data_IF_432685845986
#
_entry.id   IF_432685845986
#
_cell.length_a   1.000
_cell.length_b   1.000
_cell.length_c   1.000
_cell.angle_alpha   90.00
_cell.angle_beta   90.00
_cell.angle_gamma   90.00
#
_symmetry.space_group_name_H-M   'P 1'
#
loop_
_entity.id
_entity.type
_entity.pdbx_description
1 polymer ?
#
# COMPACT_ATOMS: atom_id res chain seq x y z
N UNK A 1 4.07 -3.39 -35.81
CA UNK A 1 3.81 -4.43 -35.17
C UNK A 1 4.50 -4.73 -33.95
N UNK A 2 3.73 -3.96 -32.80
CA UNK A 2 4.85 -3.93 -31.57
C UNK A 2 4.20 -4.78 -31.09
N UNK A 3 5.12 -5.72 -30.61
CA UNK A 3 5.31 -7.24 -29.91
C UNK A 3 4.51 -6.73 -28.11
N UNK A 4 3.36 -6.99 -28.02
CA UNK A 4 2.73 -6.75 -26.02
C UNK A 4 4.03 -7.85 -25.37
N UNK A 5 5.31 -7.27 -25.41
CA UNK A 5 6.36 -7.96 -24.33
C UNK A 5 5.94 -7.61 -23.09
N UNK A 6 5.31 -8.15 -22.47
CA UNK A 6 4.62 -8.50 -20.92
C UNK A 6 5.50 -8.12 -19.64
N UNK A 7 5.89 -6.77 -19.46
CA UNK A 7 5.94 -5.73 -18.55
C UNK A 7 6.32 -6.70 -17.14
N UNK A 8 7.75 -7.06 -16.73
CA UNK A 8 8.19 -7.81 -16.07
C UNK A 8 7.34 -6.91 -14.45
N UNK A 9 6.35 -7.30 -13.30
CA UNK A 9 6.19 -6.82 -12.55
C UNK A 9 6.89 -5.94 -11.57
N UNK A 10 8.20 -6.55 -11.41
CA UNK A 10 8.94 -5.38 -11.39
C UNK A 10 9.83 -4.79 -11.44
N UNK A 11 9.73 -4.32 -12.53
CA UNK A 11 9.40 -3.36 -13.86
C UNK A 11 7.89 -2.40 -13.24
N UNK A 12 7.00 -2.69 -13.06
CA UNK A 12 5.50 -2.17 -12.89
C UNK A 12 6.35 -1.21 -11.50
N UNK A 13 6.43 -2.12 -10.58
CA UNK A 13 6.81 -1.57 -9.31
C UNK A 13 7.45 -0.54 -9.18
N UNK A 14 8.77 -0.42 -10.01
CA UNK A 14 9.54 0.66 -10.55
C UNK A 14 8.79 1.88 -11.33
N UNK A 15 7.89 1.71 -12.05
CA UNK A 15 7.41 2.48 -12.51
C UNK A 15 6.20 3.34 -11.86
N UNK A 16 5.72 2.24 -10.88
CA UNK A 16 5.22 3.26 -9.77
C UNK A 16 5.34 4.03 -9.01
N UNK A 17 6.62 4.42 -8.98
CA UNK A 17 7.83 5.08 -8.51
C UNK A 17 8.20 6.16 -9.09
N UNK A 18 7.60 6.11 -10.69
CA UNK A 18 8.47 7.14 -11.52
C UNK A 18 6.90 7.88 -12.50
N UNK A 19 5.59 7.86 -11.50
CA UNK A 19 4.67 8.57 -11.94
C UNK A 19 3.64 7.87 -12.53
N UNK A 20 3.23 6.73 -12.88
CA UNK A 20 2.70 5.93 -13.30
C UNK A 20 0.98 6.80 -13.26
N UNK A 21 0.72 7.25 -13.95
CA UNK A 21 -1.01 8.01 -13.75
C UNK A 21 -1.93 6.98 -14.96
N UNK A 22 -2.79 6.31 -14.18
CA UNK A 22 -3.79 5.90 -14.54
C UNK A 22 -5.18 5.77 -14.65
N UNK A 23 -5.81 6.02 -15.97
CA UNK A 23 -7.47 6.28 -16.72
C UNK A 23 -8.02 5.42 -16.04
N UNK A 24 -8.46 5.13 -14.92
CA UNK A 24 -9.58 3.99 -14.10
C UNK A 24 -10.84 4.05 -14.87
N UNK A 25 -11.44 4.62 -15.08
CA UNK A 25 -12.25 5.35 -15.75
C UNK A 25 -12.82 4.73 -16.82
N UNK A 26 -11.72 4.53 -18.25
CA UNK A 26 -11.24 3.73 -19.30
C UNK A 26 -10.53 2.66 -19.11
N UNK A 27 -10.07 2.06 -18.08
CA UNK A 27 -9.79 1.02 -17.48
C UNK A 27 -7.77 1.04 -18.56
N UNK A 28 -7.60 2.44 -18.81
CA UNK A 28 -6.32 2.91 -19.45
C UNK A 28 -5.13 3.14 -18.58
N UNK A 29 -4.21 2.83 -18.56
CA UNK A 29 -2.86 3.21 -18.20
C UNK A 29 -1.99 4.25 -18.49
N UNK A 30 -1.47 5.71 -18.18
CA UNK A 30 -0.37 6.33 -18.78
C UNK A 30 0.68 6.03 -17.99
N UNK A 31 1.87 5.99 -18.36
CA UNK A 31 3.31 5.75 -17.57
C UNK A 31 3.12 6.96 -17.89
N UNK A 32 4.11 7.75 -17.21
CA UNK A 32 4.90 9.00 -17.29
C UNK A 32 6.30 8.71 -17.03
N UNK A 33 7.63 8.87 -17.57
CA UNK A 33 9.17 8.80 -17.23
C UNK A 33 9.28 10.05 -18.02
N UNK A 34 9.57 11.05 -16.95
CA UNK A 34 10.79 12.49 -17.31
C UNK A 34 9.51 12.62 -18.12
N UNK A 35 10.16 13.49 -19.48
CA UNK A 35 9.14 14.53 -20.56
C UNK A 35 8.57 12.93 -21.60
N UNK A 36 8.67 11.94 -21.42
CA UNK A 36 7.86 10.75 -22.17
C UNK A 36 6.47 9.98 -21.25
N UNK A 37 5.38 10.54 -21.97
CA UNK A 37 4.31 10.34 -21.71
C UNK A 37 3.60 9.06 -22.36
N UNK A 38 3.57 7.78 -21.34
CA UNK A 38 3.13 6.37 -22.96
C UNK A 38 1.86 6.27 -22.32
N UNK A 39 0.66 6.44 -22.97
CA UNK A 39 -0.69 5.94 -22.88
C UNK A 39 -1.27 5.04 -23.54
N UNK A 40 -2.02 4.67 -22.95
CA UNK A 40 -3.15 2.71 -23.21
C UNK A 40 -2.49 2.36 -23.29
N UNK A 41 -1.54 1.62 -21.92
CA UNK A 41 -0.83 0.40 -22.24
C UNK A 41 -2.16 -0.90 -21.33
N UNK A 42 -2.31 -1.60 -22.37
CA UNK A 42 -3.39 -2.65 -22.47
C UNK A 42 -2.63 -4.06 -21.52
N UNK A 43 -2.83 -4.20 -19.86
CA UNK A 43 -2.18 -4.84 -19.41
C UNK A 43 -3.40 -6.18 -19.27
N UNK A 44 -3.54 -7.20 -19.98
CA UNK A 44 -4.09 -8.21 -19.96
C UNK A 44 -4.71 -8.77 -18.48
N UNK A 45 -3.65 -8.66 -17.15
CA UNK A 45 -3.55 -9.37 -15.46
C UNK A 45 -4.19 -8.51 -14.97
N UNK A 46 -4.28 -7.17 -15.85
CA UNK A 46 -5.53 -5.81 -14.55
C UNK A 46 -6.74 -6.04 -15.38
N UNK A 47 -7.13 -6.70 -15.97
CA UNK A 47 -8.31 -6.81 -17.05
C UNK A 47 -9.28 -7.82 -16.14
N UNK A 48 -8.15 -9.18 -15.86
CA UNK A 48 -8.56 -10.23 -14.99
C UNK A 48 -8.94 -10.12 -14.00
N UNK A 49 -7.97 -9.57 -13.18
CA UNK A 49 -8.21 -8.50 -11.95
C UNK A 49 -8.91 -7.69 -11.91
N UNK A 50 -9.63 -6.67 -12.80
CA UNK A 50 -10.69 -6.33 -12.85
C UNK A 50 -12.35 -6.93 -12.90
N UNK A 51 -12.40 -8.23 -13.55
CA UNK A 51 -13.01 -9.26 -13.18
C UNK A 51 -13.32 -10.08 -11.96
N UNK A 52 -12.72 -10.13 -11.47
CA UNK A 52 -12.80 -10.58 -10.23
C UNK A 52 -13.08 -9.86 -9.08
N UNK A 53 -14.13 -8.78 -8.71
CA UNK A 53 -14.65 -7.96 -7.84
C UNK A 53 -14.67 -8.65 -6.37
N UNK A 54 -14.96 -9.95 -5.79
CA UNK A 54 -14.97 -10.77 -4.60
C UNK A 54 -13.55 -10.81 -4.58
N UNK A 55 -12.57 -10.92 -5.14
CA UNK A 55 -11.60 -10.91 -4.85
C UNK A 55 -11.30 -9.80 -3.94
N UNK A 56 -11.18 -8.61 -4.93
CA UNK A 56 -10.92 -7.44 -5.09
C UNK A 56 -11.17 -6.65 -3.28
N UNK A 57 -12.38 -6.89 -3.01
CA UNK A 57 -13.42 -6.73 -2.24
C UNK A 57 -13.40 -6.91 -0.85
N UNK A 58 -12.94 -8.78 -0.78
CA UNK A 58 -11.99 -9.42 0.25
C UNK A 58 -11.08 -9.20 0.84
N UNK A 59 -9.75 -8.70 -0.31
CA UNK A 59 -8.73 -7.76 0.18
C UNK A 59 -8.74 -6.84 1.00
N UNK A 60 -9.27 -5.40 -0.01
CA UNK A 60 -9.62 -4.09 0.75
C UNK A 60 -9.83 -4.56 2.54
N UNK A 61 -11.38 -5.11 2.45
CA UNK A 61 -11.73 -5.63 3.28
C UNK A 61 -10.82 -5.85 4.68
N UNK A 62 -10.35 -6.65 4.43
CA UNK A 62 -9.31 -7.86 5.39
C UNK A 62 -8.51 -7.21 5.61
N UNK A 63 -7.51 -6.24 4.92
CA UNK A 63 -6.09 -5.69 5.15
C UNK A 63 -6.15 -4.89 5.28
N UNK A 64 -7.35 -3.69 4.88
CA UNK A 64 -7.40 -2.24 4.73
C UNK A 64 -8.62 -1.70 5.66
N UNK A 65 -9.39 -1.94 5.24
CA UNK A 65 -11.20 -1.56 6.65
C UNK A 65 -11.16 -2.05 7.67
N UNK A 66 -10.72 -3.27 7.88
CA UNK A 66 -10.74 -3.86 8.81
C UNK A 66 -9.26 -3.43 9.82
N UNK A 67 -8.00 -2.86 9.43
CA UNK A 67 -6.77 -2.53 9.76
C UNK A 67 -6.68 -1.18 10.29
N UNK A 68 -6.92 -1.00 11.96
CA UNK A 68 -6.65 0.52 12.06
C UNK A 68 -5.23 0.90 11.65
N UNK A 69 -4.39 0.35 11.95
CA UNK A 69 -3.38 0.70 11.68
C UNK A 69 -2.76 1.18 10.14
N UNK A 70 -3.58 0.78 9.58
CA UNK A 70 -3.58 1.44 8.05
C UNK A 70 -4.52 3.11 7.75
N UNK A 71 -4.86 3.44 9.40
CA UNK A 71 -5.84 4.54 8.32
C UNK A 71 -5.89 5.45 10.07
N UNK A 72 -5.81 5.27 11.03
CA UNK A 72 -5.63 5.57 12.32
C UNK A 72 -4.77 6.07 13.10
N UNK A 73 -4.60 7.06 13.67
CA UNK A 73 -3.57 8.15 14.50
C UNK A 73 -2.91 7.09 15.63
N UNK A 74 -1.93 6.03 15.42
CA UNK A 74 -1.25 5.24 16.61
C UNK A 74 -0.25 6.03 17.24
N UNK A 75 0.10 7.72 17.06
CA UNK A 75 1.65 7.94 17.62
C UNK A 75 1.18 8.22 19.29
N UNK A 76 -0.42 7.79 19.31
CA UNK A 76 -0.64 7.23 21.22
C UNK A 76 -0.67 6.54 21.83
N UNK A 77 -0.30 4.93 20.77
CA UNK A 77 -0.60 3.77 21.08
C UNK A 77 0.95 2.99 21.92
N UNK A 78 0.75 1.95 22.33
CA UNK A 78 1.83 1.37 22.67
C UNK A 78 2.48 1.07 21.63
N UNK A 79 4.23 1.58 21.50
CA UNK A 79 4.70 1.06 20.33
C UNK A 79 4.83 -0.91 20.21
N UNK A 80 4.42 -1.76 21.38
CA UNK A 80 4.53 -2.96 21.30
C UNK A 80 2.48 -3.51 20.49
N UNK A 81 1.47 -2.53 21.03
CA UNK A 81 0.08 -2.80 20.06
C UNK A 81 0.39 -2.00 18.83
N UNK A 82 1.41 -1.04 18.44
CA UNK A 82 1.91 -1.27 16.81
C UNK A 82 1.77 -1.89 16.39
N UNK A 83 3.32 -3.10 16.54
CA UNK A 83 4.07 -3.86 16.00
C UNK A 83 3.14 -5.12 16.31
N UNK A 84 2.46 -5.22 17.46
CA UNK A 84 1.24 -6.24 17.04
C UNK A 84 0.28 -6.42 15.81
N UNK A 85 -0.47 -4.75 15.44
CA UNK A 85 -1.49 -4.50 14.92
C UNK A 85 -0.32 -4.84 13.30
N UNK A 86 0.81 -4.64 12.93
CA UNK A 86 1.58 -4.85 12.16
C UNK A 86 1.93 -6.10 11.91
N UNK A 87 2.26 -6.86 12.27
CA UNK A 87 2.52 -8.49 12.71
C UNK A 87 1.31 -9.46 12.30
N UNK A 88 0.01 -8.65 12.46
CA UNK A 88 -1.16 -9.85 11.96
C UNK A 88 -1.32 -9.42 10.29
N UNK A 89 -1.26 -7.86 10.19
CA UNK A 89 -1.53 -7.35 8.72
C UNK A 89 -0.11 -8.11 8.13
N UNK A 90 1.11 -8.25 8.44
CA UNK A 90 2.17 -8.81 7.61
C UNK A 90 1.74 -10.38 7.18
N UNK A 91 1.54 -10.98 8.68
CA UNK A 91 1.15 -12.40 8.32
C UNK A 91 -0.23 -12.53 7.45
N UNK A 92 -1.28 -11.90 7.71
CA UNK A 92 -2.54 -11.97 6.22
C UNK A 92 -1.77 -11.18 5.00
N UNK A 93 -1.13 -10.73 4.35
CA UNK A 93 -0.33 -9.99 3.65
C UNK A 93 0.13 -11.55 3.06
N UNK A 94 1.17 -12.12 3.70
CA UNK A 94 2.23 -13.31 3.61
C UNK A 94 1.40 -14.70 3.07
N UNK A 95 0.42 -14.70 3.63
CA UNK A 95 -0.99 -15.84 3.60
C UNK A 95 -1.60 -15.42 2.47
N UNK A 96 -2.21 -14.48 2.23
CA UNK A 96 -2.77 -14.10 0.57
C UNK A 96 -2.21 -14.33 -0.38
N UNK A 97 -0.56 -13.58 -0.32
CA UNK A 97 0.19 -14.42 -1.24
C UNK A 97 0.70 -14.96 -1.64
N UNK A 98 0.92 -15.80 -0.65
CA UNK A 98 0.64 -17.64 -1.08
C UNK A 98 -0.32 -18.38 -1.62
N UNK A 99 -1.46 -18.15 -1.10
CA UNK A 99 -2.80 -18.54 -1.34
C UNK A 99 -3.12 -18.26 -3.03
N UNK A 100 -2.45 -17.02 -3.53
CA UNK A 100 -2.77 -16.70 -4.65
C UNK A 100 -1.43 -16.75 -5.97
N UNK A 101 -0.30 -17.03 -5.02
CA UNK A 101 1.09 -17.57 -6.03
C UNK A 101 0.76 -19.43 -6.02
N UNK A 102 -0.14 -19.98 -5.21
CA UNK A 102 0.00 -21.12 -5.59
C UNK A 102 -1.43 -21.79 -6.79
N UNK A 103 -1.86 -20.77 -7.27
CA UNK A 103 -2.74 -21.06 -8.03
C UNK A 103 -2.60 -21.21 -9.42
N UNK A 104 -1.05 -20.55 -9.94
CA UNK A 104 -0.56 -20.57 -10.98
C UNK A 104 -1.49 -19.34 -11.72
N UNK A 105 -2.27 -18.79 -11.74
CA UNK A 105 -2.68 -18.00 -12.90
C UNK A 105 -2.29 -16.64 -12.60
N UNK A 106 -1.75 -16.15 -13.82
CA UNK A 106 -1.57 -14.89 -14.24
C UNK A 106 -1.94 -13.81 -13.91
N UNK A 107 -3.35 -13.84 -13.48
CA UNK A 107 -3.69 -12.33 -13.01
C UNK A 107 -3.73 -12.90 -11.41
N UNK A 108 -3.38 -13.83 -10.79
CA UNK A 108 -3.39 -13.95 -9.53
C UNK A 108 -1.90 -13.82 -8.92
N UNK A 109 -0.80 -14.03 -10.21
CA UNK A 109 0.23 -13.71 -9.70
C UNK A 109 0.72 -12.16 -9.36
N UNK A 110 -0.18 -11.07 -10.00
CA UNK A 110 -0.10 -9.96 -9.26
C UNK A 110 -0.55 -9.29 -8.25
N UNK A 111 -1.65 -9.95 -7.71
CA UNK A 111 -1.99 -10.21 -6.49
C UNK A 111 -0.95 -10.52 -5.41
N UNK A 112 -0.64 -11.93 -5.50
CA UNK A 112 0.28 -12.31 -5.39
C UNK A 112 1.75 -11.52 -5.00
N UNK A 113 2.26 -10.76 -5.85
CA UNK A 113 2.99 -9.77 -5.95
C UNK A 113 3.10 -8.87 -4.98
N UNK A 114 1.64 -7.57 -5.27
CA UNK A 114 1.09 -6.89 -4.02
C UNK A 114 0.92 -7.15 -3.05
N UNK A 115 0.54 -8.59 -2.65
CA UNK A 115 0.38 -8.97 -1.05
C UNK A 115 2.05 -8.55 -0.59
N UNK A 116 2.53 -9.40 -1.37
CA UNK A 116 4.32 -9.71 -0.66
C UNK A 116 5.17 -8.16 -0.44
N UNK A 117 4.72 -7.24 -1.59
CA UNK A 117 4.85 -5.29 -1.54
C UNK A 117 4.21 -5.01 -0.42
N UNK A 118 3.45 -5.28 -0.11
CA UNK A 118 2.65 -5.16 1.23
C UNK A 118 3.10 -5.66 2.78
N UNK A 119 3.29 -7.20 2.60
CA UNK A 119 4.43 -8.25 4.00
C UNK A 119 5.41 -7.15 4.07
N UNK A 120 6.53 -6.77 2.99
CA UNK A 120 7.61 -6.21 2.88
C UNK A 120 7.31 -4.87 3.94
N UNK A 121 6.67 -3.70 3.33
CA UNK A 121 6.31 -2.79 4.13
C UNK A 121 6.15 -2.76 5.88
N UNK A 122 5.01 -3.95 5.39
CA UNK A 122 4.78 -4.46 7.26
C UNK A 122 6.04 -4.47 8.04
N UNK A 123 6.86 -5.49 7.45
CA UNK A 123 7.90 -5.50 8.17
C UNK A 123 9.24 -4.72 8.15
N UNK A 124 9.23 -4.12 7.19
CA UNK A 124 10.16 -2.59 7.66
C UNK A 124 9.64 -2.05 8.39
N UNK A 125 8.55 -1.54 8.55
CA UNK A 125 8.31 -0.29 9.71
C UNK A 125 7.72 -1.62 11.03
N UNK A 126 7.74 -2.93 11.12
CA UNK A 126 8.04 -3.55 12.62
C UNK A 126 9.40 -3.02 12.85
N UNK A 127 10.75 -3.22 11.79
CA UNK A 127 12.09 -3.76 11.76
C UNK A 127 12.58 -1.97 12.88
N UNK A 128 12.20 -1.06 12.35
CA UNK A 128 11.94 0.02 12.65
C UNK A 128 11.70 0.26 14.07
N UNK A 129 10.58 0.47 14.29
CA UNK A 129 9.88 0.24 15.50
C UNK A 129 10.47 -0.86 16.92
N UNK A 130 11.26 -1.83 16.20
CA UNK A 130 11.74 -2.66 17.39
C UNK A 130 13.38 -1.85 17.87
N UNK A 131 13.74 -1.17 16.32
CA UNK A 131 14.81 -0.63 16.82
C UNK A 131 14.99 0.76 17.70
N UNK A 132 13.54 1.19 17.86
CA UNK A 132 13.40 2.49 18.60
C UNK A 132 13.51 1.84 19.88
N UNK A 133 12.57 0.41 20.12
CA UNK A 133 12.91 -0.05 21.34
C UNK A 133 13.94 -0.04 22.02
N UNK A 134 14.78 -0.87 21.16
CA UNK A 134 16.56 -1.01 21.39
C UNK A 134 17.35 0.23 22.03
N UNK A 135 17.12 1.08 20.97
CA UNK A 135 17.62 2.46 21.52
C UNK A 135 17.10 3.16 22.70
N UNK A 136 15.82 3.41 22.40
CA UNK A 136 15.23 3.73 24.09
C UNK A 136 16.11 2.84 25.27
N UNK A 137 16.17 1.42 25.56
CA UNK A 137 16.86 0.96 26.14
C UNK A 137 18.29 0.71 26.64
N UNK A 138 19.01 1.60 25.59
CA UNK A 138 20.38 1.32 24.98
C UNK A 138 20.81 2.54 26.27
N UNK A 139 21.86 1.59 26.87
CA UNK A 139 22.58 2.48 28.38
C UNK A 139 23.33 3.64 28.04
N UNK A 140 23.82 3.72 26.55
CA UNK A 140 24.42 5.25 26.78
C UNK A 140 23.28 6.29 26.74
N UNK A 141 21.68 5.67 26.22
CA UNK A 141 20.90 6.69 25.75
C UNK A 141 20.24 7.39 27.49
N UNK A 142 20.74 6.31 28.29
CA UNK A 142 20.38 6.97 29.60
C UNK A 142 19.75 8.19 30.10
N UNK A 143 18.99 8.53 30.56
CA UNK A 143 19.04 10.05 30.55
C UNK A 143 18.49 11.30 29.28
N UNK A 144 18.87 10.34 28.17
CA UNK A 144 17.91 11.44 27.12
C UNK A 144 17.09 11.01 26.75
N UNK A 145 16.12 12.14 26.33
CA UNK A 145 14.52 12.24 25.90
C UNK A 145 14.30 11.51 24.82
N UNK A 146 14.95 10.32 24.50
CA UNK A 146 14.33 9.36 23.65
C UNK A 146 13.46 8.43 23.56
N UNK A 147 12.46 8.65 23.06
CA UNK A 147 11.17 7.30 23.24
C UNK A 147 11.07 6.62 21.94
N UNK A 148 10.61 5.29 22.24
CA UNK A 148 10.12 4.07 20.82
C UNK A 148 9.11 4.84 20.35
N UNK A 149 8.32 5.43 20.98
CA UNK A 149 7.11 6.45 20.57
C UNK A 149 7.53 7.81 19.26
N UNK A 150 8.72 7.62 19.40
CA UNK A 150 9.15 8.81 18.38
C UNK A 150 9.37 8.20 17.09
N UNK A 151 9.51 6.66 16.54
CA UNK A 151 9.78 6.23 15.87
C UNK A 151 8.28 5.53 14.92
N UNK A 152 7.10 6.10 15.67
CA UNK A 152 5.59 5.62 15.48
C UNK A 152 5.60 6.63 13.79
N UNK A 153 5.48 7.94 13.51
CA UNK A 153 5.53 8.58 12.65
C UNK A 153 6.13 7.88 11.22
N UNK A 154 7.49 7.45 11.81
CA UNK A 154 8.70 7.73 10.28
C UNK A 154 8.11 5.77 9.76
N UNK A 155 8.10 5.03 10.95
CA UNK A 155 7.55 3.66 10.48
C UNK A 155 6.20 3.47 9.81
N UNK A 156 5.50 4.01 10.51
CA UNK A 156 3.86 4.01 9.69
C UNK A 156 3.76 5.02 8.25
N UNK A 157 4.08 6.00 8.49
CA UNK A 157 4.34 7.25 7.81
C UNK A 157 5.02 6.58 6.32
N UNK A 158 5.98 6.08 6.25
CA UNK A 158 6.23 5.68 5.11
C UNK A 158 6.05 4.33 4.34
N UNK A 159 5.35 3.41 5.17
CA UNK A 159 4.58 2.13 5.14
C UNK A 159 3.29 2.28 4.38
N UNK A 160 2.69 3.50 5.26
CA UNK A 160 1.22 4.06 4.08
C UNK A 160 1.55 4.36 2.69
N UNK A 161 2.22 5.76 3.04
CA UNK A 161 3.06 6.19 1.38
C UNK A 161 3.07 5.18 0.67
N UNK A 162 4.01 4.19 1.35
CA UNK A 162 4.29 2.93 0.01
C UNK A 162 3.15 2.17 -0.31
N UNK A 163 2.31 2.08 0.24
CA UNK A 163 1.19 0.87 0.46
C UNK A 163 0.10 1.10 -0.21
N UNK A 164 -0.33 2.97 0.02
CA UNK A 164 -1.90 3.62 -0.44
C UNK A 164 -1.89 3.81 -2.16
N UNK A 165 -0.74 4.08 -2.84
CA UNK A 165 -1.14 3.40 -4.27
C UNK A 165 -1.48 2.52 -4.67
N UNK A 166 -1.27 1.20 -3.95
CA UNK A 166 -1.98 -0.14 -4.66
C UNK A 166 -3.50 0.13 -3.77
N UNK A 167 -3.64 0.22 -2.14
CA UNK A 167 -5.05 0.53 -1.94
C UNK A 167 -6.12 1.00 -3.03
N UNK A 168 -5.28 2.48 -3.34
CA UNK A 168 -6.45 3.28 -4.51
C UNK A 168 -7.09 2.61 -5.34
N UNK A 169 -5.69 1.65 -6.23
CA UNK A 169 -5.73 1.05 -7.62
C UNK A 169 -7.12 -0.06 -7.05
N UNK A 170 -6.76 -0.65 -6.45
CA UNK A 170 -7.92 -1.62 -5.56
C UNK A 170 -9.21 -1.43 -6.12
N UNK A 171 -9.21 0.27 -5.13
CA UNK A 171 -10.70 0.89 -5.01
C UNK A 171 -11.08 1.18 -6.00
N UNK A 172 -10.38 1.43 -7.42
CA UNK A 172 -10.65 1.87 -8.44
C UNK A 172 -11.10 0.99 -9.33
N UNK A 173 -10.54 -0.49 -9.53
CA UNK A 173 -10.76 -1.58 -9.86
C UNK A 173 -12.53 -2.19 -9.85
N UNK A 174 -13.00 -0.98 -8.51
CA UNK A 174 -14.30 -1.77 -7.63
C UNK A 174 -15.28 -0.97 -8.88
N UNK A 175 -17.03 -1.39 -8.82
CA UNK A 175 -17.57 -0.48 -9.36
C UNK A 175 -17.91 0.55 -8.99
N UNK A 176 -18.68 1.96 -9.62
CA UNK A 176 -19.17 2.85 -8.41
C UNK A 176 -20.05 2.50 -7.89
N UNK A 177 -20.70 1.71 -7.59
CA UNK A 177 -21.94 0.95 -6.88
C UNK A 177 -21.56 0.36 -5.52
N UNK A 178 -20.16 0.14 -5.71
CA UNK A 178 -19.91 -1.33 -4.43
C UNK A 178 -19.69 -0.43 -3.46
N UNK A 179 -20.26 -0.72 -2.09
CA UNK A 179 -20.22 -0.50 -0.86
C UNK A 179 -18.91 -0.58 -0.38
N UNK A 180 -18.28 -1.55 -0.41
CA UNK A 180 -16.70 -1.56 -0.23
C UNK A 180 -15.85 -0.42 -0.78
N UNK A 181 -15.97 -0.29 -2.16
CA UNK A 181 -15.32 1.12 -2.60
C UNK A 181 -15.65 2.13 -1.82
N UNK A 182 -17.11 2.35 -1.72
CA UNK A 182 -17.07 3.86 -0.74
C UNK A 182 -16.20 3.98 0.01
N UNK A 183 -16.72 2.66 1.19
CA UNK A 183 -15.57 2.54 2.68
C UNK A 183 -14.46 2.91 2.30
N UNK A 184 -13.43 1.96 1.59
CA UNK A 184 -12.23 1.86 1.30
C UNK A 184 -11.53 3.37 0.65
N UNK A 185 -12.88 4.08 -0.09
CA UNK A 185 -12.05 5.47 -0.12
C UNK A 185 -12.43 6.59 1.08
N UNK A 186 -13.30 6.09 1.74
CA UNK A 186 -13.08 7.02 3.22
C UNK A 186 -12.10 6.50 4.10
N UNK A 187 -12.22 5.82 3.93
CA UNK A 187 -11.05 5.58 5.24
C UNK A 187 -9.57 5.85 4.17
N UNK A 188 -9.28 5.81 2.86
CA UNK A 188 -8.46 6.32 2.78
C UNK A 188 -8.55 7.48 2.22
N UNK A 189 -8.94 8.34 2.01
CA UNK A 189 -8.83 9.96 2.59
C UNK A 189 -8.55 10.27 3.89
N UNK A 190 -9.32 9.40 4.96
CA UNK A 190 -9.28 9.82 5.78
C UNK A 190 -7.81 9.30 6.45
N UNK A 191 -6.57 8.21 5.61
CA UNK A 191 -5.69 7.87 5.97
C UNK A 191 -4.72 8.66 5.66
N UNK A 192 -4.72 9.46 4.43
CA UNK A 192 -4.12 10.17 4.00
C UNK A 192 -3.87 12.07 4.94
N UNK A 193 -4.86 12.44 5.17
CA UNK A 193 -5.68 13.10 6.05
C UNK A 193 -4.18 13.43 7.43
N UNK A 194 -4.40 12.17 7.87
CA UNK A 194 -3.57 11.60 9.23
C UNK A 194 -2.18 11.90 8.80
N UNK A 195 -1.78 11.17 7.71
CA UNK A 195 -0.25 11.14 7.14
C UNK A 195 0.00 12.77 7.19
N UNK A 196 -0.48 13.63 6.62
CA UNK A 196 -0.24 14.98 6.40
C UNK A 196 -0.24 15.21 7.77
N UNK A 197 -1.16 15.69 8.61
CA UNK A 197 -1.46 15.78 9.83
C UNK A 197 -0.35 16.02 10.59
N UNK A 198 0.52 14.13 11.19
CA UNK A 198 0.87 13.69 12.44
C UNK A 198 1.47 12.68 11.90
N UNK A 199 2.12 12.41 10.77
CA UNK A 199 3.31 11.94 10.31
C UNK A 199 4.18 12.44 9.36
N UNK A 200 4.06 13.56 9.10
CA UNK A 200 5.42 15.01 8.43
C UNK A 200 5.52 14.30 6.99
N UNK A 201 4.54 13.49 6.14
CA UNK A 201 4.52 13.18 4.77
C UNK A 201 3.40 14.60 3.97
N UNK A 202 4.64 15.06 3.26
CA UNK A 202 3.88 16.26 2.29
C UNK A 202 3.04 15.70 1.50
N UNK A 203 1.90 16.41 0.92
CA UNK A 203 0.50 16.64 0.35
C UNK A 203 1.01 16.09 -1.63
N UNK A 204 2.10 16.31 -1.87
CA UNK A 204 3.28 16.44 -2.98
C UNK A 204 3.64 14.57 -2.89
N UNK A 205 3.86 14.08 -1.96
CA UNK A 205 4.76 12.91 -1.70
C UNK A 205 3.44 11.71 -2.02
N UNK A 206 2.08 12.11 -1.41
CA UNK A 206 0.48 11.47 -1.70
C UNK A 206 0.00 11.49 -2.82
N UNK A 207 0.37 12.30 -3.65
CA UNK A 207 -0.22 12.39 -4.95
C UNK A 207 0.18 11.30 -5.60
N UNK A 208 -0.69 11.12 -6.10
CA UNK A 208 -1.09 9.56 -7.05
C UNK A 208 -2.43 9.81 -8.01
N UNK A 209 -1.63 10.64 -9.40
CA UNK A 209 -3.11 11.20 -9.94
C UNK A 209 -4.68 11.30 -9.79
N UNK A 210 -4.81 12.57 -9.30
CA UNK A 210 -6.29 13.18 -9.33
C UNK A 210 -6.92 12.29 -11.04
N UNK A 211 -8.26 11.97 -10.72
CA UNK A 211 -8.69 11.81 -12.02
C UNK A 211 -9.82 13.02 -11.97
N UNK A 212 -9.51 13.52 -13.14
CA UNK A 212 -10.73 15.04 -13.39
C UNK A 212 -11.87 14.14 -14.22
#
# INVERSE_FOLDING_TARGET
>A
MIKSDAIEFSTFWKMLGFGLEADFSKRTWTLTVGPIKLKELKIPQFRALASDEATIERILSEMFIKRAVMWIDFRRERVSDCIASLSELEQLCGKTAEEFSATGKDADQIISSMCRGWECQCHEAIAILKSGIEEERAPENTGMDISATDYIPDALGDMRKKTYPLIQMLIELLPEESEIRTIAKEKLVYGKDELIRHYGVSSSDIEVATVS
#
